data_IF_295454979456
#
_entry.id   IF_295454979456
#
_cell.length_a   1.000
_cell.length_b   1.000
_cell.length_c   1.000
_cell.angle_alpha   90.00
_cell.angle_beta   90.00
_cell.angle_gamma   90.00
#
_symmetry.space_group_name_H-M   'P 1'
#
loop_
_entity.id
_entity.type
_entity.pdbx_description
1 polymer ?
#
# COMPACT_ATOMS: atom_id res chain seq x y z
N UNK A 1 2.63 23.66 3.52
CA UNK A 1 2.57 22.46 3.56
C UNK A 1 3.87 22.25 3.40
N UNK A 2 5.25 21.93 4.48
CA UNK A 2 6.34 21.39 3.88
C UNK A 2 6.19 20.39 3.05
N UNK A 3 6.87 20.29 2.14
CA UNK A 3 7.75 19.54 1.19
C UNK A 3 7.41 18.06 1.87
N UNK A 4 8.01 16.72 1.03
CA UNK A 4 8.26 15.55 1.18
C UNK A 4 10.16 15.67 1.60
N UNK A 5 10.19 15.54 2.55
CA UNK A 5 12.22 15.61 3.02
C UNK A 5 12.75 14.52 1.98
N UNK A 6 12.30 13.46 0.83
CA UNK A 6 12.77 12.63 0.32
C UNK A 6 12.06 12.30 -0.71
N UNK A 7 12.11 11.83 -2.01
CA UNK A 7 11.42 11.84 -3.06
C UNK A 7 11.06 10.31 -2.93
N UNK A 8 9.48 10.34 -2.84
CA UNK A 8 8.41 9.06 -2.98
C UNK A 8 8.11 8.30 -3.86
N UNK A 9 8.60 7.17 -4.20
CA UNK A 9 8.38 5.98 -4.96
C UNK A 9 7.11 5.44 -5.00
N UNK A 10 5.87 4.79 -5.58
CA UNK A 10 4.85 3.71 -5.62
C UNK A 10 5.37 2.85 -6.44
N UNK A 11 5.99 1.68 -5.92
CA UNK A 11 6.45 0.43 -6.61
C UNK A 11 5.18 -0.26 -7.29
N UNK A 12 4.28 -0.25 -8.08
CA UNK A 12 3.41 -0.49 -8.78
C UNK A 12 3.71 -0.94 -9.95
N UNK A 13 3.66 -2.51 -9.79
CA UNK A 13 3.89 -3.83 -11.27
C UNK A 13 2.99 -3.35 -12.09
N UNK A 14 3.13 -3.24 -13.97
CA UNK A 14 2.21 -3.15 -14.98
C UNK A 14 0.88 -3.32 -14.55
N UNK A 15 0.54 -4.67 -14.13
CA UNK A 15 -0.37 -5.62 -14.15
C UNK A 15 -1.36 -5.17 -13.09
N UNK A 16 -0.94 -3.48 -12.03
CA UNK A 16 -2.04 -2.48 -11.57
C UNK A 16 -1.68 -1.55 -11.41
N UNK A 17 -0.99 -1.03 -12.90
CA UNK A 17 -1.40 -0.09 -13.41
C UNK A 17 -2.64 0.60 -13.96
N UNK A 18 -3.09 1.26 -13.47
CA UNK A 18 -4.47 2.03 -13.51
C UNK A 18 -4.59 2.70 -14.82
N UNK A 19 -5.06 2.59 -15.73
CA UNK A 19 -5.43 3.47 -16.92
C UNK A 19 -4.93 4.97 -16.82
N UNK A 20 -6.06 5.71 -15.44
CA UNK A 20 -6.06 6.66 -15.36
C UNK A 20 -4.47 7.36 -14.86
N UNK A 21 -3.75 6.74 -13.91
CA UNK A 21 -2.57 6.59 -13.37
C UNK A 21 -1.28 6.74 -14.75
N UNK A 22 -1.73 5.72 -15.49
CA UNK A 22 -0.60 5.65 -16.86
C UNK A 22 -0.67 7.02 -17.65
N UNK A 23 -1.83 7.57 -18.02
CA UNK A 23 -2.38 8.86 -18.50
C UNK A 23 -1.83 9.78 -17.84
N UNK A 24 -1.07 10.05 -16.75
CA UNK A 24 -1.21 11.28 -16.57
C UNK A 24 -2.66 11.93 -15.22
N UNK A 25 -3.97 11.09 -15.58
CA UNK A 25 -5.20 12.19 -15.07
C UNK A 25 -5.64 10.98 -13.87
N UNK A 26 -4.48 11.46 -12.96
CA UNK A 26 -4.70 10.92 -11.89
C UNK A 26 -5.47 11.74 -10.84
N UNK A 27 -6.13 13.00 -11.30
CA UNK A 27 -6.93 14.43 -10.96
C UNK A 27 -8.31 13.49 -11.01
N UNK A 28 -8.53 12.83 -12.27
CA UNK A 28 -9.80 12.18 -12.54
C UNK A 28 -10.33 11.30 -11.82
N UNK A 29 -9.62 10.45 -11.54
CA UNK A 29 -9.95 9.14 -10.80
C UNK A 29 -11.10 10.01 -9.58
N UNK A 30 -12.23 9.27 -9.34
CA UNK A 30 -13.40 9.37 -8.94
C UNK A 30 -12.97 8.98 -7.07
N UNK A 31 -13.82 9.33 -6.29
CA UNK A 31 -13.44 8.77 -4.62
C UNK A 31 -14.57 6.84 -4.68
N UNK A 32 -15.84 7.36 -5.79
CA UNK A 32 -16.39 6.20 -5.71
C UNK A 32 -15.51 4.86 -6.58
N UNK A 33 -14.52 5.67 -7.31
CA UNK A 33 -13.52 4.69 -8.23
C UNK A 33 -13.03 4.14 -7.29
N UNK A 34 -12.24 4.63 -6.51
CA UNK A 34 -11.33 4.50 -5.78
C UNK A 34 -11.79 3.34 -4.27
N UNK A 35 -13.18 3.54 -4.01
CA UNK A 35 -14.31 2.74 -3.33
C UNK A 35 -14.16 1.89 -4.14
N UNK A 36 -14.72 1.41 -5.32
CA UNK A 36 -14.77 0.13 -6.13
C UNK A 36 -12.81 -0.80 -6.04
N UNK A 37 -12.36 0.29 -6.41
CA UNK A 37 -10.98 -0.54 -6.61
C UNK A 37 -9.80 -0.47 -5.46
N UNK A 38 -10.78 -0.47 -4.00
CA UNK A 38 -9.94 -0.56 -2.70
C UNK A 38 -10.15 -2.21 -2.31
N UNK A 39 -9.46 -3.25 -3.43
CA UNK A 39 -9.39 -4.46 -3.55
C UNK A 39 -7.93 -4.86 -3.10
N UNK A 40 -7.69 -5.88 -2.55
CA UNK A 40 -5.91 -6.74 -2.02
C UNK A 40 -5.05 -5.43 -1.91
N UNK A 41 -3.89 -6.17 -1.23
CA UNK A 41 -3.00 -5.56 -0.71
C UNK A 41 -2.35 -4.29 -1.42
N UNK A 42 -2.13 -4.86 -2.74
CA UNK A 42 -1.87 -3.86 -3.77
C UNK A 42 -2.54 -2.50 -3.87
N UNK A 43 -3.67 -2.35 -4.63
CA UNK A 43 -4.40 -1.44 -4.29
C UNK A 43 -4.71 -0.56 -3.15
N UNK A 44 -4.83 -1.59 -1.88
CA UNK A 44 -5.24 -0.60 -0.89
C UNK A 44 -3.89 0.14 -0.22
N UNK A 45 -2.73 -0.44 -0.54
CA UNK A 45 -1.42 0.33 -0.06
C UNK A 45 -0.73 0.78 -0.77
N UNK A 46 -0.88 0.35 -1.91
CA UNK A 46 0.48 0.91 -3.03
C UNK A 46 -0.34 2.37 -3.75
N UNK A 47 -1.35 1.78 -4.62
CA UNK A 47 -2.15 2.47 -5.91
C UNK A 47 -3.12 3.78 -5.36
N UNK A 48 -3.51 3.20 -3.61
CA UNK A 48 -4.63 4.21 -3.77
C UNK A 48 -3.50 5.42 -2.97
N UNK A 49 -2.74 5.05 -2.05
CA UNK A 49 -1.98 6.06 -1.00
C UNK A 49 -1.35 6.87 -2.52
N UNK A 50 -0.57 5.70 -3.50
CA UNK A 50 -0.05 7.09 -4.57
C UNK A 50 -1.42 7.96 -5.34
N UNK A 51 -1.94 7.46 -5.66
CA UNK A 51 -3.25 8.99 -6.08
C UNK A 51 -4.12 9.62 -5.05
N UNK A 52 -3.57 9.60 -3.43
CA UNK A 52 -3.83 10.65 -2.69
C UNK A 52 -2.84 11.57 -2.64
N UNK A 53 -1.62 10.60 -2.32
CA UNK A 53 -0.19 11.69 -2.80
C UNK A 53 -0.34 12.74 -3.40
N UNK A 54 -0.58 12.31 -5.25
CA UNK A 54 -0.93 13.19 -5.95
C UNK A 54 -1.81 13.83 -6.33
N UNK A 55 -3.04 13.81 -5.31
CA UNK A 55 -3.78 14.58 -5.15
C UNK A 55 -3.46 15.70 -4.52
N UNK A 56 -2.85 15.33 -3.57
CA UNK A 56 -2.23 16.18 -1.98
C UNK A 56 -0.79 17.21 -2.83
N UNK A 57 -0.88 16.81 -3.89
CA UNK A 57 0.38 17.68 -4.54
C UNK A 57 1.54 17.12 -4.15
N UNK A 58 1.79 16.42 -3.40
CA UNK A 58 3.14 15.42 -2.99
C UNK A 58 3.92 15.35 -3.92
N UNK A 59 5.22 15.70 -3.62
CA UNK A 59 6.17 14.73 -5.09
C UNK A 59 5.74 13.16 -4.88
N UNK A 60 5.39 12.97 -5.55
CA UNK A 60 5.55 10.84 -5.61
C UNK A 60 5.62 10.43 -6.77
N UNK A 61 6.33 10.03 -7.18
CA UNK A 61 6.61 9.22 -8.58
C UNK A 61 5.50 7.70 -8.49
N UNK A 62 5.66 6.91 -9.52
CA UNK A 62 5.40 5.57 -9.74
C UNK A 62 6.39 5.31 -10.85
N UNK A 63 6.89 3.47 -10.42
CA UNK A 63 7.52 2.80 -11.34
C UNK A 63 7.29 1.02 -11.09
N UNK A 64 7.72 0.07 -12.08
CA UNK A 64 7.51 -1.07 -11.94
C UNK A 64 8.40 -1.74 -10.77
N UNK A 65 9.80 -1.12 -10.37
CA UNK A 65 10.81 -1.53 -9.74
C UNK A 65 11.11 -0.54 -8.93
N UNK A 66 11.31 -0.60 -7.78
CA UNK A 66 11.94 0.37 -6.56
C UNK A 66 13.61 1.24 -7.65
N UNK A 67 13.31 2.38 -7.18
CA UNK A 67 13.98 3.68 -7.66
C UNK A 67 15.07 4.20 -6.85
N UNK A 68 16.24 4.14 -7.17
CA UNK A 68 17.30 4.65 -6.37
C UNK A 68 17.34 5.90 -5.72
N UNK A 69 17.57 6.14 -4.56
CA UNK A 69 17.33 8.02 -3.99
C UNK A 69 16.37 7.93 -3.84
N UNK A 70 15.28 7.11 -3.65
CA UNK A 70 13.81 7.13 -3.30
C UNK A 70 13.25 6.66 -2.32
N UNK A 71 12.41 7.23 -1.73
CA UNK A 71 11.82 6.27 -0.35
C UNK A 71 10.71 5.00 -1.67
N UNK A 72 11.18 4.01 -1.10
CA UNK A 72 10.08 3.14 -2.10
C UNK A 72 8.84 2.69 -1.59
N UNK A 73 7.36 2.58 -1.71
CA UNK A 73 6.91 2.23 -1.16
C UNK A 73 6.17 0.64 -1.61
N UNK A 74 6.22 -0.53 -1.18
CA UNK A 74 6.09 -1.84 -1.72
C UNK A 74 5.03 -2.85 -1.50
N UNK A 75 4.51 -3.57 -1.81
CA UNK A 75 3.30 -4.43 -1.63
C UNK A 75 4.34 -5.97 -0.93
N UNK A 76 4.60 -6.04 -0.01
CA UNK A 76 5.13 -7.74 0.55
C UNK A 76 4.64 -9.07 -0.26
N UNK A 77 3.25 -8.67 -1.12
CA UNK A 77 3.22 -9.35 -1.66
C UNK A 77 3.74 -9.86 -3.00
N UNK A 78 4.09 -8.40 -3.69
CA UNK A 78 4.60 -8.64 -4.89
C UNK A 78 6.16 -7.94 -4.88
N UNK A 79 6.79 -7.98 -3.64
CA UNK A 79 8.54 -7.38 -3.99
C UNK A 79 9.19 -8.73 -4.29
N UNK A 80 9.12 -8.68 -5.09
CA UNK A 80 10.18 -10.35 -5.26
C UNK A 80 12.18 -10.28 -4.62
N UNK A 81 12.42 -10.59 -4.37
CA UNK A 81 14.25 -10.71 -4.19
C UNK A 81 15.24 -10.64 -5.07
N UNK A 82 14.71 -10.91 -6.27
CA UNK A 82 15.64 -10.12 -7.97
C UNK A 82 14.97 -9.22 -8.02
N UNK A 83 13.84 -8.59 -7.31
CA UNK A 83 13.64 -6.74 -7.75
C UNK A 83 14.33 -6.21 -6.69
N UNK A 84 15.05 -6.20 -5.73
CA UNK A 84 15.34 -5.61 -4.77
C UNK A 84 16.58 -4.86 -5.39
N UNK A 85 17.12 -3.45 -6.39
CA UNK A 85 18.35 -2.86 -6.17
C UNK A 85 19.43 -3.09 -4.66
N UNK A 86 20.22 -3.10 -5.02
CA UNK A 86 21.37 -2.75 -3.27
C UNK A 86 21.14 -1.85 -2.76
N UNK A 87 21.01 -0.46 -3.71
CA UNK A 87 21.02 0.82 -2.99
C UNK A 87 19.59 1.32 -3.03
N UNK A 88 18.04 0.78 -3.07
CA UNK A 88 17.04 0.96 -2.90
C UNK A 88 16.77 0.79 -1.32
N UNK A 89 15.99 2.17 -0.44
CA UNK A 89 15.26 2.21 0.42
C UNK A 89 13.85 1.90 0.20
N UNK A 90 13.62 0.43 0.70
CA UNK A 90 12.14 0.03 0.62
C UNK A 90 11.34 -0.01 1.88
N UNK A 91 9.97 0.08 2.21
CA UNK A 91 9.17 0.75 2.68
C UNK A 91 8.13 -0.55 2.47
N UNK A 92 8.16 -1.24 2.98
CA UNK A 92 6.90 -2.43 2.51
C UNK A 92 5.96 -2.19 3.22
N UNK A 93 4.78 -2.55 2.84
CA UNK A 93 3.37 -2.33 3.68
C UNK A 93 3.36 -4.31 3.45
N UNK A 94 3.11 -4.62 4.63
CA UNK A 94 2.78 -6.12 4.97
C UNK A 94 1.47 -6.20 4.76
N UNK A 95 0.46 -5.64 5.10
CA UNK A 95 -0.90 -5.91 5.05
C UNK A 95 -1.16 -7.51 5.49
N UNK A 96 -1.56 -8.61 5.28
CA UNK A 96 -1.35 -10.23 5.40
C UNK A 96 0.05 -10.63 5.16
N UNK A 97 0.81 -10.40 4.80
CA UNK A 97 1.93 -11.16 4.34
C UNK A 97 2.75 -11.50 4.95
N UNK A 98 3.65 -12.72 4.91
CA UNK A 98 4.71 -12.51 5.47
C UNK A 98 5.84 -11.42 5.82
N UNK A 99 6.81 -11.98 6.78
CA UNK A 99 7.32 -10.52 7.15
C UNK A 99 8.27 -9.94 6.25
N UNK A 100 8.40 -8.90 5.60
CA UNK A 100 9.39 -8.71 4.38
C UNK A 100 10.57 -8.31 4.98
N UNK A 101 11.82 -9.43 5.04
CA UNK A 101 12.84 -9.26 5.20
C UNK A 101 14.00 -8.66 4.24
N UNK A 102 13.18 -8.31 3.64
CA UNK A 102 14.35 -7.58 2.38
C UNK A 102 13.81 -5.95 2.47
N UNK A 103 12.85 -5.76 3.32
CA UNK A 103 12.49 -4.44 3.37
C UNK A 103 13.44 -3.29 4.66
N UNK A 104 13.48 -2.52 4.69
CA UNK A 104 14.25 -1.07 5.64
C UNK A 104 13.31 -0.93 6.45
N UNK A 105 12.38 -0.71 5.66
CA UNK A 105 11.00 -0.33 6.93
C UNK A 105 9.64 -1.56 6.86
N UNK A 106 8.48 -1.56 7.59
CA UNK A 106 7.43 -2.13 7.12
C UNK A 106 6.52 -1.57 8.15
N UNK A 107 5.17 -1.61 7.28
CA UNK A 107 3.79 -0.93 8.01
C UNK A 107 3.23 -2.27 8.03
N UNK A 108 2.61 -1.59 9.33
CA UNK A 108 1.54 -3.06 9.48
C UNK A 108 0.42 -2.52 10.16
N UNK A 109 -0.37 -3.09 9.91
CA UNK A 109 -2.04 -2.79 10.83
C UNK A 109 -2.29 -3.35 12.29
N UNK A 110 -1.50 -4.87 12.43
CA UNK A 110 -1.44 -5.05 13.64
C UNK A 110 -1.06 -4.58 14.46
N UNK A 111 -1.10 -4.13 15.70
CA UNK A 111 0.02 -3.92 16.91
C UNK A 111 0.40 -4.85 17.31
N UNK A 112 0.69 -6.25 17.40
CA UNK A 112 1.26 -6.75 17.53
C UNK A 112 3.02 -6.93 17.94
N UNK A 113 3.23 -6.04 16.84
CA UNK A 113 5.26 -5.63 17.15
C UNK A 113 5.03 -4.23 16.75
N UNK A 114 4.03 -3.26 17.28
CA UNK A 114 4.24 -2.14 17.92
C UNK A 114 5.81 -1.69 18.90
N UNK A 115 6.36 -0.66 18.74
CA UNK A 115 7.67 -0.92 19.22
C UNK A 115 8.90 -1.55 19.04
N UNK A 116 9.14 -2.60 17.56
CA UNK A 116 10.00 -3.13 16.95
C UNK A 116 10.60 -2.17 16.00
N UNK A 117 12.26 -2.56 16.35
CA UNK A 117 13.38 -1.37 15.38
C UNK A 117 12.61 -1.56 13.42
N UNK A 118 12.11 -0.66 13.44
CA UNK A 118 11.69 -0.57 11.66
C UNK A 118 10.23 -1.59 11.61
N UNK A 119 9.60 -1.10 12.02
CA UNK A 119 8.55 -1.29 12.02
C UNK A 119 7.37 -0.20 12.73
N UNK A 120 6.26 0.36 11.72
CA UNK A 120 5.35 1.04 12.37
C UNK A 120 3.91 0.86 12.02
N UNK A 121 3.42 0.88 13.09
CA UNK A 121 1.30 0.65 13.27
C UNK A 121 0.82 2.07 12.45
N UNK A 122 0.02 1.55 11.58
CA UNK A 122 -0.64 2.36 10.68
C UNK A 122 -2.23 1.96 10.76
N UNK A 123 -3.32 2.92 11.23
CA UNK A 123 -4.08 2.46 11.10
C UNK A 123 -4.93 1.88 9.72
N UNK A 124 -6.23 0.79 9.51
CA UNK A 124 -6.59 0.34 8.97
C UNK A 124 -7.21 1.59 7.53
N UNK A 125 -6.84 1.59 6.51
CA UNK A 125 -7.76 2.57 5.25
C UNK A 125 -9.46 2.29 5.59
N UNK A 126 -10.34 3.41 5.64
CA UNK A 126 -11.68 3.21 5.41
C UNK A 126 -12.01 2.55 4.51
N UNK A 127 -12.46 0.81 4.45
CA UNK A 127 -12.93 -0.04 3.23
C UNK A 127 -14.33 0.79 2.63
N UNK A 128 -14.45 1.43 1.74
CA UNK A 128 -15.89 2.01 1.81
C UNK A 128 -16.94 1.00 1.10
N UNK A 129 -16.01 -0.74 0.37
CA UNK A 129 -17.29 -1.24 -0.02
C UNK A 129 -17.37 -2.64 1.39
N UNK A 130 -16.92 -2.48 2.77
CA UNK A 130 -17.65 -3.47 3.89
C UNK A 130 -19.14 -3.25 3.94
N UNK A 131 -19.60 -4.33 3.44
CA UNK A 131 -20.92 -4.30 4.00
C UNK A 131 -21.35 -4.74 5.58
N UNK A 132 -21.91 -4.21 6.52
CA UNK A 132 -22.15 -4.53 7.95
C UNK A 132 -22.21 -5.87 7.67
N UNK A 133 -22.01 -6.91 8.84
CA UNK A 133 -22.01 -8.08 9.10
C UNK A 133 -23.39 -7.96 9.26
N UNK A 134 -24.49 -9.27 8.70
CA UNK A 134 -25.46 -9.86 8.67
C UNK A 134 -25.92 -10.20 10.30
N UNK A 135 -26.58 -8.80 10.93
CA UNK A 135 -26.75 -9.43 12.37
C UNK A 135 -27.83 -10.27 12.30
N UNK A 136 -28.53 -11.34 12.00
CA UNK A 136 -28.99 -12.61 12.11
C UNK A 136 -27.84 -13.59 12.05
N UNK A 137 -26.90 -13.71 11.25
CA UNK A 137 -25.41 -14.93 10.90
C UNK A 137 -24.91 -14.99 12.96
N UNK A 138 -25.14 -14.24 13.58
CA UNK A 138 -24.81 -14.59 15.07
C UNK A 138 -23.38 -14.60 15.62
N UNK A 139 -22.59 -14.83 16.63
CA UNK A 139 -21.45 -14.79 17.22
C UNK A 139 -20.50 -16.31 16.70
N UNK A 140 -21.05 -17.20 16.04
CA UNK A 140 -20.37 -18.47 15.78
C UNK A 140 -19.02 -18.23 15.08
N UNK A 141 -18.18 -18.20 15.44
CA UNK A 141 -17.09 -18.53 14.49
C UNK A 141 -17.32 -20.59 14.88
N UNK A 142 -17.57 -21.03 13.51
CA UNK A 142 -17.36 -22.73 13.71
C UNK A 142 -15.97 -23.16 14.49
N UNK A 143 -16.20 -23.84 15.23
CA UNK A 143 -14.93 -24.05 16.26
C UNK A 143 -15.20 -25.44 15.26
N UNK A 144 -13.97 -25.39 14.00
CA UNK A 144 -13.70 -27.24 13.86
C UNK A 144 -13.03 -27.76 14.90
N UNK A 145 -13.56 -29.27 15.22
CA UNK A 145 -13.36 -29.80 15.91
C UNK A 145 -12.14 -31.47 15.00
#
# INVERSE_FOLDING_TARGET
>A
MEGLAHPVNFVIPEKYLWSEIRDGRVGEISDELLAQRCVGAMNNWVVIPFVYFRRAGLAASHSPRPREGAVNIASAHDLGIRERPFRAFIVCCRADAHVPKLANFVFEQNKAREGTPGVAWTPHWPNPGLIPRDPSRGARRGARA
#
